data_IF_712099015540
#
_entry.id   IF_712099015540
#
_cell.length_a   1.000
_cell.length_b   1.000
_cell.length_c   1.000
_cell.angle_alpha   90.00
_cell.angle_beta   90.00
_cell.angle_gamma   90.00
#
_symmetry.space_group_name_H-M   'P 1'
#
loop_
_entity.id
_entity.type
_entity.pdbx_description
1 polymer ?
#
# COMPACT_ATOMS: atom_id res chain seq x y z
N UNK A 1 2.20 5.26 23.37
CA UNK A 1 1.42 4.45 22.68
C UNK A 1 1.40 4.51 21.77
N UNK A 2 1.07 3.34 21.07
CA UNK A 2 0.20 4.06 19.05
C UNK A 2 -1.22 3.90 19.39
N UNK A 3 -2.05 5.61 19.40
CA UNK A 3 -3.29 6.02 19.19
C UNK A 3 -3.90 5.57 17.75
N UNK A 4 -3.53 5.99 17.05
CA UNK A 4 -3.84 5.63 15.47
C UNK A 4 -2.96 5.56 14.48
N UNK A 5 -3.78 4.74 13.58
CA UNK A 5 -2.90 4.39 12.30
C UNK A 5 -3.86 4.11 10.99
N UNK A 6 -3.33 4.69 10.04
CA UNK A 6 -3.96 4.00 8.74
C UNK A 6 -3.04 3.93 7.14
N UNK A 7 -3.43 3.29 6.23
CA UNK A 7 -2.90 3.30 5.55
C UNK A 7 -3.98 3.24 3.96
N UNK A 8 -3.27 3.70 2.88
CA UNK A 8 -4.20 4.24 1.78
C UNK A 8 -2.82 3.95 0.39
N UNK A 9 -3.58 3.91 -0.81
CA UNK A 9 -2.99 3.80 -1.82
C UNK A 9 -3.07 5.08 -3.11
N UNK A 10 -2.15 5.52 -3.84
CA UNK A 10 -2.42 6.52 -4.58
C UNK A 10 -2.94 6.01 -5.67
N UNK A 11 -2.98 4.64 -6.37
CA UNK A 11 -3.38 4.32 -7.39
C UNK A 11 -3.19 5.40 -8.52
N UNK A 12 -1.83 5.30 -8.83
CA UNK A 12 -1.95 6.38 -9.58
C UNK A 12 -0.50 5.94 -10.91
N UNK A 13 0.49 5.50 -10.12
CA UNK A 13 1.69 4.76 -10.83
C UNK A 13 2.44 3.48 -9.43
N UNK A 14 2.77 2.67 -10.62
CA UNK A 14 3.75 1.53 -9.67
C UNK A 14 5.28 1.84 -8.99
N UNK A 15 5.49 2.49 -9.33
CA UNK A 15 6.71 3.25 -8.86
C UNK A 15 6.78 5.12 -8.48
N UNK A 16 5.85 5.35 -9.35
CA UNK A 16 5.75 6.72 -8.92
C UNK A 16 5.04 7.29 -8.20
N UNK A 17 4.87 8.72 -6.62
CA UNK A 17 4.16 9.03 -6.16
C UNK A 17 2.99 9.61 -6.65
N UNK A 18 1.73 10.06 -5.69
CA UNK A 18 0.75 10.49 -6.38
C UNK A 18 1.07 11.74 -6.61
N UNK A 19 1.11 12.90 -7.69
CA UNK A 19 1.70 13.91 -8.21
C UNK A 19 0.95 15.30 -7.57
N UNK A 20 -0.37 14.63 -6.63
CA UNK A 20 -1.65 15.84 -5.30
C UNK A 20 -0.74 15.64 -4.06
N UNK A 21 -0.35 14.24 -3.67
CA UNK A 21 -0.25 14.10 -1.99
C UNK A 21 -1.27 13.74 -1.45
N UNK A 22 -2.42 13.54 -2.08
CA UNK A 22 -3.26 12.59 -1.87
C UNK A 22 -3.74 11.40 -1.17
N UNK A 23 -3.27 10.64 -1.86
CA UNK A 23 -2.96 9.55 -0.98
C UNK A 23 -2.38 9.40 0.38
N UNK A 24 -0.94 9.70 0.78
CA UNK A 24 -0.56 9.93 1.67
C UNK A 24 -1.26 11.09 3.04
N UNK A 25 -1.80 11.86 2.28
CA UNK A 25 -2.54 12.89 3.13
C UNK A 25 -3.78 12.35 3.86
N UNK A 26 -4.53 11.07 2.85
CA UNK A 26 -5.42 10.30 3.56
C UNK A 26 -4.84 9.50 4.48
N UNK A 27 -3.96 8.90 4.37
CA UNK A 27 -2.87 8.10 5.39
C UNK A 27 -2.98 8.81 6.40
N UNK A 28 -2.50 10.25 6.41
CA UNK A 28 -2.32 11.04 7.64
C UNK A 28 -3.55 11.38 8.36
N UNK A 29 -4.79 11.68 7.41
CA UNK A 29 -5.88 12.30 8.20
C UNK A 29 -6.88 10.99 8.74
N UNK A 30 -6.57 9.45 8.67
CA UNK A 30 -7.20 8.84 9.41
C UNK A 30 -6.25 8.73 10.73
N UNK A 31 -5.13 8.33 9.94
CA UNK A 31 -4.49 8.11 11.42
C UNK A 31 -4.94 9.14 12.82
N UNK A 32 -4.97 10.47 12.39
CA UNK A 32 -4.80 11.63 13.35
C UNK A 32 -6.50 11.41 13.49
N UNK A 33 -7.28 11.21 12.65
CA UNK A 33 -8.88 10.75 13.19
C UNK A 33 -8.94 9.93 14.07
N UNK A 34 -8.34 8.56 13.82
CA UNK A 34 -8.14 7.46 14.55
C UNK A 34 -8.01 7.73 16.01
N UNK A 35 -7.30 8.53 15.93
CA UNK A 35 -6.20 8.57 17.75
C UNK A 35 -7.08 9.94 18.10
N UNK A 36 -7.91 10.73 17.21
CA UNK A 36 -8.59 11.57 18.18
C UNK A 36 -8.05 13.00 18.28
N UNK A 37 -6.93 13.11 17.36
CA UNK A 37 -5.81 14.50 17.74
C UNK A 37 -5.85 15.27 16.13
N UNK A 38 -5.72 16.39 16.35
CA UNK A 38 -6.10 17.58 15.35
C UNK A 38 -4.58 17.92 15.04
N UNK A 39 -4.50 18.86 13.62
CA UNK A 39 -3.30 18.90 13.19
C UNK A 39 -2.81 20.35 14.02
N UNK A 40 -3.18 20.88 15.00
CA UNK A 40 -2.63 21.65 16.16
C UNK A 40 -2.16 21.14 17.06
N UNK A 41 -2.22 19.92 17.84
CA UNK A 41 -1.94 19.35 18.54
C UNK A 41 -0.88 18.17 18.18
N UNK A 42 -0.23 18.05 16.82
CA UNK A 42 1.07 17.35 16.00
C UNK A 42 1.90 17.91 16.25
N UNK A 43 3.17 17.56 17.45
CA UNK A 43 4.13 18.20 17.87
C UNK A 43 5.51 18.21 17.54
N UNK A 44 5.47 16.56 16.19
CA UNK A 44 6.59 16.18 15.55
C UNK A 44 6.19 15.26 14.32
N UNK A 45 6.86 15.41 13.59
CA UNK A 45 6.19 14.82 12.35
C UNK A 45 7.83 14.26 11.44
N UNK A 46 7.97 12.77 11.45
CA UNK A 46 8.70 12.38 11.00
C UNK A 46 8.16 11.28 9.69
N UNK A 47 8.51 12.47 8.77
CA UNK A 47 8.89 11.76 6.78
C UNK A 47 8.80 10.83 6.54
N UNK A 48 8.81 10.06 5.79
CA UNK A 48 9.14 9.36 5.06
C UNK A 48 10.49 10.12 4.27
N UNK A 49 10.94 10.81 3.76
CA UNK A 49 11.79 11.75 3.32
C UNK A 49 13.24 11.13 2.56
N UNK A 50 13.00 10.50 1.61
CA UNK A 50 14.21 9.33 0.83
C UNK A 50 15.45 10.15 0.23
N UNK A 51 15.23 11.66 -0.05
CA UNK A 51 15.82 12.64 -0.99
C UNK A 51 15.45 12.36 -1.97
N UNK A 52 14.45 11.43 -2.78
CA UNK A 52 14.22 11.15 -4.02
C UNK A 52 13.03 12.76 -4.16
N UNK A 53 13.51 13.70 -5.46
CA UNK A 53 12.66 14.58 -5.73
C UNK A 53 11.17 14.44 -6.10
N UNK A 54 10.80 13.44 -6.37
CA UNK A 54 9.39 13.16 -6.83
C UNK A 54 8.28 13.14 -5.13
N UNK A 55 9.52 12.09 -4.13
CA UNK A 55 8.95 11.44 -2.94
C UNK A 55 8.35 12.67 -2.44
N UNK A 56 9.68 13.52 -1.94
CA UNK A 56 9.86 14.80 -1.04
C UNK A 56 9.07 16.08 -1.30
N UNK A 57 8.71 16.02 -3.31
CA UNK A 57 7.68 16.86 -3.15
C UNK A 57 6.10 16.32 -3.12
N UNK A 58 5.80 14.92 -3.30
CA UNK A 58 4.62 14.36 -3.15
C UNK A 58 4.01 14.17 -1.58
N UNK A 59 5.26 14.20 -0.37
CA UNK A 59 5.12 14.37 1.08
C UNK A 59 5.27 15.69 1.47
N UNK A 60 5.97 17.08 0.91
CA UNK A 60 5.51 18.07 1.01
C UNK A 60 4.06 18.03 0.77
N UNK A 61 3.36 17.69 -0.41
CA UNK A 61 1.87 18.36 -0.36
C UNK A 61 0.88 17.57 0.51
N UNK A 62 1.02 16.54 0.90
CA UNK A 62 0.35 15.64 2.09
C UNK A 62 0.76 16.67 2.74
N UNK A 63 1.93 16.97 3.71
CA UNK A 63 1.58 17.63 4.80
C UNK A 63 1.31 18.55 4.58
N UNK A 64 0.87 19.58 3.52
CA UNK A 64 0.12 21.09 3.12
C UNK A 64 -1.05 20.48 3.43
N UNK A 65 -1.77 19.81 2.44
CA UNK A 65 -3.00 19.17 2.72
C UNK A 65 -3.60 19.04 4.39
N UNK A 66 -2.93 18.14 5.11
CA UNK A 66 -3.04 18.05 6.52
C UNK A 66 -2.95 18.83 7.21
N UNK A 67 -2.61 20.37 6.93
CA UNK A 67 -2.00 21.45 7.81
C UNK A 67 -0.94 21.37 8.82
N UNK A 68 0.00 20.55 8.34
CA UNK A 68 1.25 20.17 9.13
C UNK A 68 2.70 20.49 8.97
N UNK A 69 2.47 22.13 7.71
CA UNK A 69 3.68 22.35 7.47
C UNK A 69 4.67 22.79 7.94
N UNK A 70 4.01 23.86 9.37
CA UNK A 70 4.52 24.77 9.99
C UNK A 70 5.61 23.16 11.09
N UNK A 71 4.75 22.53 11.03
CA UNK A 71 5.31 20.98 12.26
C UNK A 71 6.67 20.78 12.36
N UNK A 72 7.75 20.71 13.04
CA UNK A 72 8.90 19.95 12.77
C UNK A 72 8.67 19.34 12.28
N UNK A 73 9.67 18.86 10.95
CA UNK A 73 10.06 17.87 9.92
C UNK A 73 11.04 17.59 9.97
N UNK A 74 11.25 15.99 10.14
CA UNK A 74 12.40 15.67 9.53
C UNK A 74 12.19 14.20 8.87
N UNK A 75 13.15 13.40 8.12
CA UNK A 75 14.02 11.67 8.08
C UNK A 75 15.19 11.18 8.59
N UNK A 76 14.99 10.30 9.25
CA UNK A 76 16.17 9.63 10.04
C UNK A 76 17.27 8.99 9.08
N UNK A 77 16.49 8.28 7.60
CA UNK A 77 17.42 7.98 6.47
C UNK A 77 18.83 8.28 6.11
N UNK A 78 19.27 9.74 6.62
CA UNK A 78 20.37 9.96 6.55
C UNK A 78 21.25 9.92 7.27
N UNK A 79 21.01 8.76 8.64
CA UNK A 79 22.13 8.60 9.20
C UNK A 79 22.40 6.73 9.08
N UNK A 80 21.53 6.33 8.91
CA UNK A 80 21.36 4.88 8.32
C UNK A 80 21.18 4.04 6.95
N UNK A 81 20.72 5.25 6.10
CA UNK A 81 19.66 4.87 4.85
C UNK A 81 18.51 4.16 5.03
N UNK A 82 18.23 3.84 3.72
CA UNK A 82 16.67 3.47 3.30
C UNK A 82 17.08 1.55 3.68
N UNK A 83 16.25 1.33 4.79
CA UNK A 83 16.51 0.14 4.95
C UNK A 83 15.05 -0.90 4.56
N UNK A 84 14.46 -0.60 3.43
CA UNK A 84 13.76 -1.08 2.90
C UNK A 84 12.20 -1.06 3.65
N UNK A 85 11.96 -2.47 3.76
CA UNK A 85 10.95 -2.42 4.36
C UNK A 85 10.54 -2.45 6.31
N UNK A 86 11.91 -2.54 6.72
CA UNK A 86 12.51 -2.07 8.13
C UNK A 86 12.20 -0.81 9.05
N UNK A 87 12.62 0.09 7.55
CA UNK A 87 12.70 1.28 7.83
C UNK A 87 11.36 1.74 9.06
N UNK A 88 10.21 1.51 8.50
CA UNK A 88 9.02 1.79 9.06
C UNK A 88 9.29 1.67 10.65
N UNK A 89 9.76 0.22 10.60
CA UNK A 89 10.13 -0.27 12.15
C UNK A 89 10.89 0.49 13.05
N UNK A 90 12.08 0.93 12.13
CA UNK A 90 13.39 1.36 12.94
C UNK A 90 12.61 2.91 13.18
N UNK A 91 12.68 3.44 11.97
CA UNK A 91 12.25 5.05 12.74
C UNK A 91 11.14 5.54 13.65
N UNK A 92 10.20 4.34 13.80
CA UNK A 92 8.70 4.01 14.55
C UNK A 92 9.55 4.54 16.17
N UNK A 93 10.63 3.46 16.17
CA UNK A 93 11.18 2.86 17.29
C UNK A 93 12.03 3.98 18.15
N UNK A 94 12.67 5.20 16.89
CA UNK A 94 13.29 6.25 17.37
C UNK A 94 12.64 7.35 17.25
N UNK A 95 11.43 7.49 16.68
CA UNK A 95 10.06 8.56 17.11
C UNK A 95 9.48 8.72 18.08
N UNK A 96 9.54 6.77 19.04
CA UNK A 96 8.58 7.19 20.13
C UNK A 96 9.61 7.39 20.90
N UNK A 97 10.88 7.29 21.16
CA UNK A 97 12.10 7.48 21.75
C UNK A 97 12.25 9.41 21.88
N UNK A 98 11.96 9.86 20.73
CA UNK A 98 12.29 11.07 20.70
C UNK A 98 11.42 12.06 21.45
N UNK A 99 10.37 11.42 21.05
CA UNK A 99 8.51 12.10 21.66
C UNK A 99 9.51 11.64 23.27
N UNK A 100 9.66 10.76 23.76
CA UNK A 100 9.44 10.47 25.02
C UNK A 100 10.65 11.74 25.64
N UNK A 101 11.67 11.99 24.90
CA UNK A 101 13.27 12.58 25.13
C UNK A 101 13.00 14.41 25.33
N UNK A 102 11.65 14.23 24.26
CA UNK A 102 11.73 15.67 24.03
C UNK A 102 12.62 16.37 22.78
N UNK A 103 13.52 15.40 22.33
CA UNK A 103 14.52 15.84 21.59
C UNK A 103 14.25 15.43 19.82
N UNK A 104 14.15 16.60 18.96
CA UNK A 104 13.66 15.93 17.72
C UNK A 104 15.42 16.27 16.85
N UNK A 105 15.57 14.94 16.11
CA UNK A 105 17.05 15.21 15.89
C UNK A 105 17.21 16.55 14.54
N UNK A 106 18.51 16.89 14.14
CA UNK A 106 17.89 17.35 12.98
C UNK A 106 18.53 16.45 11.77
N UNK A 107 18.36 16.99 10.28
CA UNK A 107 18.26 16.24 9.49
C UNK A 107 19.89 16.40 8.83
N UNK A 108 20.83 15.37 8.93
CA UNK A 108 21.64 15.40 8.62
C UNK A 108 22.34 15.12 6.83
N UNK A 109 22.81 16.44 6.85
CA UNK A 109 23.14 16.86 5.30
C UNK A 109 22.55 17.97 4.79
N UNK A 110 20.75 18.44 5.42
CA UNK A 110 20.07 19.23 5.07
C UNK A 110 20.88 20.68 4.76
N UNK A 111 20.43 21.36 3.77
CA UNK A 111 20.86 22.76 3.76
C UNK A 111 20.18 23.71 3.05
N UNK A 112 19.23 23.02 1.75
CA UNK A 112 18.01 24.40 1.31
C UNK A 112 17.13 23.24 1.03
N UNK A 113 15.47 23.91 1.24
CA UNK A 113 14.44 23.07 0.97
C UNK A 113 14.41 22.98 -0.76
N UNK A 114 13.95 21.74 -1.44
CA UNK A 114 13.90 21.22 -2.82
C UNK A 114 12.22 21.12 -3.11
N UNK A 115 11.53 21.82 -2.10
CA UNK A 115 9.79 21.21 -2.21
C UNK A 115 9.30 22.15 -2.29
N UNK A 116 8.23 21.69 -3.40
CA UNK A 116 6.85 23.39 -3.31
C UNK A 116 6.35 23.62 -2.45
N UNK A 117 6.21 22.76 -1.44
CA UNK A 117 5.16 23.16 -0.26
C UNK A 117 6.53 23.34 1.13
N UNK A 118 6.85 24.48 1.36
CA UNK A 118 7.95 24.69 2.17
C UNK A 118 7.29 23.61 3.61
N UNK A 119 8.40 23.04 4.34
CA UNK A 119 8.10 22.01 5.42
C UNK A 119 8.98 23.14 6.67
N UNK A 120 8.73 22.80 7.54
CA UNK A 120 9.18 23.40 8.89
C UNK A 120 10.80 22.18 8.99
N UNK A 121 11.96 22.02 8.40
CA UNK A 121 13.29 20.90 8.25
C UNK A 121 14.20 21.97 8.83
N UNK A 122 14.99 21.12 9.69
CA UNK A 122 16.17 21.91 10.21
C UNK A 122 17.36 20.93 10.07
N UNK A 123 18.79 21.28 10.23
CA UNK A 123 19.87 20.67 9.93
C UNK A 123 19.95 20.20 11.58
N UNK A 124 19.46 20.97 12.13
CA UNK A 124 20.34 21.19 13.84
C UNK A 124 18.69 20.63 14.67
N UNK A 125 19.64 19.99 15.94
CA UNK A 125 18.39 19.25 16.60
C UNK A 125 17.63 20.59 17.72
N UNK A 126 16.47 19.90 17.50
CA UNK A 126 15.81 21.02 18.54
C UNK A 126 15.26 20.31 19.72
N UNK A 127 14.96 20.62 20.78
CA UNK A 127 14.18 20.93 22.45
C UNK A 127 12.86 21.02 21.87
N UNK A 128 12.11 19.84 21.71
CA UNK A 128 10.60 20.52 22.23
C UNK A 128 10.20 20.09 23.53
N UNK A 129 9.54 21.09 24.40
CA UNK A 129 9.56 20.78 25.25
C UNK A 129 7.94 20.20 25.42
N UNK A 130 7.74 19.34 26.75
CA UNK A 130 6.47 18.36 26.80
C UNK A 130 5.72 18.01 25.68
N UNK A 131 6.70 17.17 24.57
CA UNK A 131 5.64 17.03 23.22
C UNK A 131 4.71 15.58 23.62
N UNK A 132 3.86 15.83 23.42
CA UNK A 132 2.88 14.75 23.34
C UNK A 132 2.42 13.76 22.13
N UNK A 133 2.54 14.58 20.89
CA UNK A 133 1.74 13.88 19.52
C UNK A 133 3.22 13.46 19.14
N UNK A 134 3.58 12.84 18.39
CA UNK A 134 4.63 12.66 16.63
C UNK A 134 3.75 11.69 15.63
N UNK A 135 3.80 12.77 14.48
CA UNK A 135 3.49 11.23 13.42
C UNK A 135 4.46 11.56 12.39
N UNK A 136 4.09 9.60 11.89
CA UNK A 136 5.15 9.31 11.51
C UNK A 136 4.76 8.66 10.70
N UNK A 137 5.26 9.02 9.23
CA UNK A 137 4.40 7.95 7.83
C UNK A 137 5.83 6.57 7.60
N UNK A 138 5.21 6.82 6.45
CA UNK A 138 6.33 5.65 5.45
C UNK A 138 5.19 6.01 3.77
N UNK A 139 6.27 5.71 3.00
CA UNK A 139 5.81 5.31 1.30
C UNK A 139 5.86 4.27 0.87
N UNK A 140 5.43 3.99 -0.13
CA UNK A 140 6.53 2.52 -0.83
C UNK A 140 5.80 2.25 -2.17
N UNK A 141 6.98 1.58 -2.74
CA UNK A 141 6.45 0.97 -4.38
C UNK A 141 4.68 0.51 -4.52
N UNK A 142 4.78 0.72 -4.93
CA UNK A 142 3.11 0.18 -5.91
C UNK A 142 1.83 1.59 -5.14
N UNK A 143 2.50 2.69 -4.25
CA UNK A 143 1.62 3.83 -4.10
C UNK A 143 1.17 3.81 -2.79
N UNK A 144 1.49 3.01 -1.99
CA UNK A 144 1.45 2.44 -0.17
C UNK A 144 1.88 3.38 0.42
N UNK A 145 1.04 4.01 1.20
CA UNK A 145 1.31 4.74 2.22
C UNK A 145 0.81 4.72 2.92
N UNK A 146 1.53 4.93 4.56
CA UNK A 146 0.78 4.64 6.22
C UNK A 146 1.73 5.42 6.33
N UNK A 147 0.86 6.23 7.79
CA UNK A 147 0.87 6.96 8.84
C UNK A 147 0.53 6.24 10.25
N UNK A 148 1.16 6.46 11.39
CA UNK A 148 1.19 6.32 12.41
C UNK A 148 0.87 7.33 13.47
N UNK A 149 0.45 7.52 14.54
CA UNK A 149 0.35 8.39 15.64
C UNK A 149 0.69 7.99 16.51
N UNK A 150 1.96 8.33 17.23
CA UNK A 150 2.91 8.41 18.45
C UNK A 150 2.21 9.02 19.76
N UNK A 151 1.54 8.67 20.61
CA UNK A 151 1.23 9.39 21.72
C UNK A 151 1.99 9.54 23.01
N UNK A 152 2.84 10.29 23.64
CA UNK A 152 3.78 10.12 24.80
C UNK A 152 2.48 11.48 26.00
N UNK A 153 2.54 10.42 27.26
CA UNK A 153 1.84 10.72 28.41
C UNK A 153 0.77 10.45 28.98
N UNK A 154 -0.41 10.72 29.36
CA UNK A 154 -1.28 10.47 29.91
C UNK A 154 -2.07 9.83 29.03
N UNK A 155 -2.40 8.12 28.76
CA UNK A 155 -3.39 7.54 28.11
C UNK A 155 -5.09 9.00 28.19
N UNK A 156 -5.04 9.29 26.80
CA UNK A 156 -6.58 9.57 26.41
C UNK A 156 -7.03 8.44 26.33
N UNK A 157 -8.55 8.66 27.42
CA UNK A 157 -9.57 7.56 27.31
C UNK A 157 -9.88 6.54 25.75
N UNK A 158 -9.72 5.63 25.67
CA UNK A 158 -10.02 4.56 24.95
C UNK A 158 -11.37 4.96 23.97
N UNK A 159 -11.51 5.48 23.29
CA UNK A 159 -12.82 5.48 22.29
C UNK A 159 -13.46 3.93 22.08
N UNK A 160 -14.08 3.48 21.85
CA UNK A 160 -15.01 2.75 21.39
C UNK A 160 -15.21 2.53 19.92
N UNK A 161 -13.74 2.34 19.64
CA UNK A 161 -13.61 1.74 17.87
C UNK A 161 -14.30 0.44 17.75
N UNK A 162 -15.06 0.28 16.60
CA UNK A 162 -15.63 -0.74 16.29
C UNK A 162 -14.41 -2.10 15.96
N UNK A 163 -14.43 -3.07 16.42
CA UNK A 163 -13.52 -4.13 16.04
C UNK A 163 -13.39 -4.52 14.83
N UNK A 164 -14.42 -5.05 14.26
CA UNK A 164 -15.01 -5.99 13.35
C UNK A 164 -16.23 -5.35 12.54
N UNK A 165 -16.30 -5.58 11.36
CA UNK A 165 -17.78 -5.46 10.76
C UNK A 165 -18.39 -6.74 9.96
N UNK A 166 -18.98 -6.71 9.46
CA UNK A 166 -19.86 -8.09 8.93
C UNK A 166 -19.21 -8.15 7.55
N UNK A 167 -19.08 -9.11 7.00
CA UNK A 167 -18.83 -8.92 5.60
C UNK A 167 -19.63 -10.10 5.02
N UNK A 168 -20.00 -9.70 3.70
CA UNK A 168 -20.78 -10.99 2.62
C UNK A 168 -20.43 -10.93 1.44
N UNK A 169 -19.93 -12.12 1.15
CA UNK A 169 -19.56 -12.53 -0.53
C UNK A 169 -20.56 -11.94 -1.53
N UNK A 170 -20.20 -10.82 -2.43
CA UNK A 170 -21.22 -10.39 -3.18
C UNK A 170 -20.26 -11.23 -4.36
N UNK A 171 -19.41 -11.36 -5.03
CA UNK A 171 -18.81 -11.99 -6.07
C UNK A 171 -17.42 -12.84 -5.50
N UNK A 172 -17.25 -13.92 -6.61
CA UNK A 172 -16.47 -14.75 -6.26
C UNK A 172 -15.52 -15.14 -7.82
N UNK A 173 -14.51 -14.74 -8.26
CA UNK A 173 -13.43 -15.15 -9.24
C UNK A 173 -12.40 -15.92 -8.74
N UNK A 174 -12.74 -16.78 -9.60
CA UNK A 174 -11.66 -18.11 -9.64
C UNK A 174 -10.88 -18.32 -11.17
N UNK A 175 -9.71 -18.09 -11.23
CA UNK A 175 -8.68 -18.68 -12.38
C UNK A 175 -7.87 -19.40 -12.14
N UNK A 176 -8.20 -20.69 -13.05
CA UNK A 176 -6.99 -21.58 -12.69
C UNK A 176 -7.07 -22.67 -13.60
N UNK A 177 -6.13 -23.86 -14.80
CA UNK A 177 -6.19 -24.76 -15.34
C UNK A 177 -7.34 -23.87 -16.88
N UNK A 178 -6.66 -22.97 -17.71
CA UNK A 178 -6.70 -21.58 -18.69
C UNK A 178 -8.26 -21.42 -18.43
N UNK A 179 -8.79 -21.60 -17.22
CA UNK A 179 -10.80 -21.29 -17.21
C UNK A 179 -10.65 -19.99 -16.21
N UNK A 180 -11.45 -19.36 -16.38
CA UNK A 180 -12.05 -17.79 -15.28
C UNK A 180 -13.62 -18.33 -15.04
N UNK A 181 -13.77 -18.32 -13.82
CA UNK A 181 -15.04 -18.80 -12.86
C UNK A 181 -15.28 -18.00 -12.42
N UNK A 182 -16.41 -17.00 -12.71
CA UNK A 182 -17.38 -16.63 -11.00
C UNK A 182 -18.57 -17.04 -11.03
N UNK A 183 -18.63 -16.83 -9.76
CA UNK A 183 -19.55 -17.65 -8.79
C UNK A 183 -19.95 -19.15 -9.12
N UNK A 184 -18.99 -19.88 -9.53
CA UNK A 184 -19.43 -21.35 -9.69
C UNK A 184 -19.09 -21.22 -11.41
N UNK A 185 -19.79 -20.39 -11.87
CA UNK A 185 -19.92 -20.52 -13.83
C UNK A 185 -18.35 -20.02 -14.33
N UNK A 186 -18.25 -20.49 -15.25
CA UNK A 186 -17.51 -20.92 -16.47
C UNK A 186 -17.53 -19.22 -17.18
N UNK A 187 -17.12 -18.71 -17.15
CA UNK A 187 -17.31 -17.13 -18.15
C UNK A 187 -15.90 -17.18 -18.89
N UNK A 188 -15.26 -17.76 -18.72
CA UNK A 188 -14.34 -17.73 -20.19
C UNK A 188 -13.77 -19.29 -19.86
N UNK A 189 -13.21 -19.84 -21.05
CA UNK A 189 -12.27 -20.63 -21.10
C UNK A 189 -11.54 -20.65 -22.78
N UNK A 190 -10.05 -20.82 -22.73
CA UNK A 190 -8.84 -20.64 -23.51
C UNK A 190 -9.42 -22.52 -23.89
N UNK A 191 -8.52 -22.84 -24.80
CA UNK A 191 -8.10 -24.22 -25.20
C UNK A 191 -6.81 -24.43 -25.01
N UNK A 192 -6.04 -23.56 -24.46
CA UNK A 192 -4.48 -23.68 -23.90
C UNK A 192 -4.86 -23.38 -22.67
N UNK A 193 -3.69 -24.31 -21.96
CA UNK A 193 -3.78 -23.99 -20.36
C UNK A 193 -2.43 -23.49 -19.88
N UNK A 194 -1.49 -23.15 -20.92
CA UNK A 194 -0.72 -22.41 -20.52
C UNK A 194 -1.09 -21.27 -20.70
N UNK A 195 -0.16 -20.47 -19.30
CA UNK A 195 -0.49 -19.23 -18.96
C UNK A 195 -0.52 -18.08 -20.01
N UNK A 196 0.70 -18.02 -20.95
CA UNK A 196 0.91 -16.84 -21.63
C UNK A 196 0.20 -16.36 -22.45
N UNK A 197 -0.63 -18.13 -23.04
CA UNK A 197 -1.66 -18.05 -24.36
C UNK A 197 -3.24 -18.03 -23.95
N UNK A 198 -3.24 -18.56 -22.34
CA UNK A 198 -4.81 -18.24 -21.81
C UNK A 198 -5.01 -16.45 -21.63
N UNK A 199 -3.75 -15.86 -21.01
CA UNK A 199 -3.72 -14.42 -20.23
C UNK A 199 -4.35 -13.54 -21.16
N UNK A 200 -3.62 -13.62 -22.82
CA UNK A 200 -3.84 -13.08 -23.73
C UNK A 200 -5.35 -13.32 -24.55
N UNK A 201 -5.82 -14.26 -24.61
CA UNK A 201 -6.99 -14.62 -24.71
C UNK A 201 -8.30 -14.15 -23.75
N UNK A 202 -7.71 -14.27 -22.46
CA UNK A 202 -8.76 -13.84 -21.53
C UNK A 202 -8.91 -12.20 -21.39
N UNK A 203 -7.08 -11.80 -21.53
CA UNK A 203 -7.58 -10.09 -21.36
C UNK A 203 -8.36 -9.88 -22.98
N UNK A 204 -8.33 -10.46 -23.84
CA UNK A 204 -9.04 -9.64 -25.34
C UNK A 204 -10.46 -9.54 -25.68
N UNK A 205 -10.93 -11.30 -24.64
CA UNK A 205 -12.22 -10.82 -24.35
C UNK A 205 -12.77 -10.18 -23.50
N UNK A 206 -12.49 -9.37 -22.96
CA UNK A 206 -12.66 -8.45 -22.03
C UNK A 206 -13.17 -6.85 -23.02
N UNK A 207 -12.02 -7.09 -24.17
CA UNK A 207 -12.03 -6.14 -24.98
C UNK A 207 -11.67 -4.68 -24.47
N UNK A 208 -10.67 -5.13 -23.68
CA UNK A 208 -9.59 -3.91 -23.03
C UNK A 208 -8.65 -3.22 -23.55
N UNK A 209 -8.71 -1.76 -23.41
CA UNK A 209 -7.48 -1.46 -24.11
C UNK A 209 -6.49 -0.29 -23.31
N UNK A 210 -5.82 -1.86 -22.75
CA UNK A 210 -4.24 -1.32 -21.49
C UNK A 210 -3.34 -2.05 -22.44
N UNK A 211 -2.66 -1.23 -22.95
CA UNK A 211 -1.07 -1.77 -23.37
C UNK A 211 -0.39 -1.99 -22.52
N UNK A 212 -0.29 -1.95 -21.04
CA UNK A 212 0.45 -1.90 -20.00
C UNK A 212 0.28 -3.13 -19.46
N UNK A 213 -0.94 -3.65 -19.81
CA UNK A 213 -0.88 -5.78 -19.30
C UNK A 213 0.09 -6.32 -19.66
N UNK A 214 0.63 -6.06 -21.18
CA UNK A 214 1.60 -6.99 -22.04
C UNK A 214 3.18 -6.62 -21.39
N UNK A 215 3.17 -5.53 -19.98
CA UNK A 215 4.62 -5.40 -19.81
C UNK A 215 4.53 -5.50 -18.54
N UNK A 216 3.48 -6.13 -17.85
CA UNK A 216 3.47 -6.78 -16.56
C UNK A 216 4.04 -7.79 -16.44
N UNK A 217 4.63 -8.22 -15.23
CA UNK A 217 4.91 -9.81 -15.01
C UNK A 217 3.65 -10.77 -14.78
N UNK A 218 3.58 -12.02 -14.73
CA UNK A 218 2.69 -13.26 -15.09
C UNK A 218 2.17 -12.95 -13.66
N UNK A 219 2.39 -12.38 -12.09
CA UNK A 219 1.76 -12.56 -11.29
C UNK A 219 0.89 -11.49 -11.43
N UNK A 220 1.26 -9.92 -11.77
CA UNK A 220 0.36 -8.94 -11.72
C UNK A 220 -0.62 -8.80 -13.14
N UNK A 221 -0.41 -9.71 -13.95
CA UNK A 221 -1.35 -10.26 -15.23
C UNK A 221 -2.39 -10.99 -14.73
N UNK A 222 -2.16 -11.90 -13.88
CA UNK A 222 -3.19 -12.96 -13.18
C UNK A 222 -4.00 -11.91 -12.11
N UNK A 223 -3.64 -11.29 -11.22
CA UNK A 223 -4.27 -10.51 -10.45
C UNK A 223 -5.07 -9.44 -11.30
N UNK A 224 -4.53 -8.56 -12.24
CA UNK A 224 -5.09 -8.09 -12.97
C UNK A 224 -6.45 -8.47 -13.94
N UNK A 225 -6.40 -9.78 -14.33
CA UNK A 225 -7.35 -10.18 -14.82
C UNK A 225 -8.69 -11.10 -13.75
N UNK A 226 -8.16 -11.17 -12.50
CA UNK A 226 -8.94 -11.51 -11.63
C UNK A 226 -10.03 -10.75 -11.39
N UNK A 227 -9.05 -9.27 -10.99
CA UNK A 227 -9.96 -8.36 -10.17
C UNK A 227 -10.99 -7.81 -11.45
N UNK A 228 -10.28 -8.18 -13.27
CA UNK A 228 -11.78 -7.40 -13.96
C UNK A 228 -12.79 -7.98 -14.20
N UNK A 229 -13.01 -9.22 -14.09
CA UNK A 229 -14.34 -9.80 -13.79
C UNK A 229 -14.90 -9.75 -12.27
N UNK A 230 -14.14 -9.35 -11.42
CA UNK A 230 -14.65 -8.95 -9.83
C UNK A 230 -15.43 -8.13 -9.65
N UNK A 231 -14.76 -6.56 -10.16
CA UNK A 231 -15.36 -5.76 -10.21
C UNK A 231 -16.17 -5.39 -11.47
N UNK A 232 -16.35 -5.87 -12.05
CA UNK A 232 -17.68 -5.72 -12.95
C UNK A 232 -18.89 -5.03 -12.80
N UNK A 233 -18.49 -4.32 -13.16
CA UNK A 233 -20.23 -3.45 -13.02
C UNK A 233 -20.44 -3.10 -11.27
N UNK A 234 -19.77 -3.40 -10.49
CA UNK A 234 -19.49 -3.08 -9.01
C UNK A 234 -19.19 -0.90 -9.09
N UNK A 235 -19.84 -0.63 -8.36
CA UNK A 235 -19.64 1.17 -8.01
C UNK A 235 -19.47 1.33 -6.61
N UNK A 236 -18.32 2.14 -6.45
CA UNK A 236 -17.73 2.24 -4.87
C UNK A 236 -16.96 4.00 -5.48
N UNK A 237 -16.96 4.86 -4.33
CA UNK A 237 -15.92 5.74 -4.56
C UNK A 237 -14.55 4.97 -3.73
N UNK A 238 -13.29 6.12 -4.55
CA UNK A 238 -12.04 5.41 -4.43
C UNK A 238 -11.31 5.20 -3.39
N UNK A 239 -12.08 5.71 -2.09
CA UNK A 239 -11.47 5.45 -0.57
C UNK A 239 -12.37 4.61 0.08
N UNK A 240 -13.74 3.75 -0.82
CA UNK A 240 -14.48 2.84 -0.55
C UNK A 240 -14.17 1.20 -0.24
N UNK A 241 -13.22 1.12 -1.59
CA UNK A 241 -12.64 -0.49 -1.39
C UNK A 241 -10.90 -0.33 -0.41
N UNK A 242 -11.18 -1.68 -0.07
CA UNK A 242 -9.36 -1.98 0.35
C UNK A 242 -8.94 -3.52 -0.19
N UNK A 243 -7.75 -3.74 -0.14
CA UNK A 243 -7.23 -4.45 -0.92
C UNK A 243 -6.68 -5.54 0.27
N UNK A 244 -6.99 -7.09 0.26
CA UNK A 244 -6.05 -7.71 1.21
C UNK A 244 -6.03 -9.03 0.47
N UNK A 245 -4.47 -9.21 0.35
CA UNK A 245 -4.11 -10.13 -0.24
C UNK A 245 -3.21 -11.22 0.25
N UNK A 246 -2.55 -12.66 -0.34
CA UNK A 246 -2.17 -13.53 0.48
C UNK A 246 -1.98 -14.35 -1.15
N UNK A 247 -0.68 -15.01 -0.75
CA UNK A 247 -0.15 -15.96 -1.62
C UNK A 247 1.30 -17.26 -1.12
N UNK A 248 1.35 -18.28 -1.59
CA UNK A 248 2.24 -18.83 -1.24
C UNK A 248 4.23 -18.20 -1.65
N UNK A 249 3.79 -17.78 -2.66
CA UNK A 249 5.12 -17.56 -3.58
C UNK A 249 5.49 -16.30 -3.54
N UNK A 250 4.60 -15.17 -3.47
CA UNK A 250 4.81 -14.00 -4.09
C UNK A 250 5.11 -13.61 -5.58
N UNK A 251 6.13 -12.98 -5.04
CA UNK A 251 6.82 -12.50 -6.79
C UNK A 251 8.32 -12.98 -6.91
N UNK A 252 8.13 -14.45 -6.33
CA UNK A 252 9.71 -15.29 -5.95
C UNK A 252 9.65 -16.08 -7.89
N UNK A 253 8.63 -16.36 -8.65
CA UNK A 253 8.81 -16.58 -9.87
C UNK A 253 9.54 -15.56 -10.45
N UNK A 254 9.07 -14.18 -10.64
CA UNK A 254 10.08 -12.62 -11.06
C UNK A 254 10.83 -12.54 -10.78
N UNK A 255 11.31 -12.93 -9.10
CA UNK A 255 12.41 -12.95 -8.23
C UNK A 255 13.66 -13.84 -9.57
N UNK A 256 13.53 -14.85 -9.36
CA UNK A 256 14.10 -16.19 -9.95
C UNK A 256 14.71 -15.27 -11.49
N UNK A 257 13.79 -14.90 -12.09
CA UNK A 257 13.77 -14.84 -13.37
C UNK A 257 14.61 -13.65 -13.70
N UNK A 258 14.60 -12.59 -12.53
CA UNK A 258 15.46 -11.11 -12.50
C UNK A 258 16.89 -11.59 -12.22
N UNK A 259 17.23 -12.29 -11.11
CA UNK A 259 18.14 -12.71 -10.49
C UNK A 259 19.12 -13.89 -11.98
N UNK A 260 18.54 -14.39 -12.44
CA UNK A 260 19.15 -15.19 -13.46
C UNK A 260 19.31 -14.50 -14.82
N UNK A 261 19.25 -12.98 -14.90
CA UNK A 261 19.39 -11.94 -16.39
C UNK A 261 20.63 -11.53 -15.00
N UNK A 262 20.88 -11.13 -13.99
CA UNK A 262 22.29 -10.52 -13.80
C UNK A 262 23.16 -11.93 -13.81
N UNK A 263 23.06 -12.72 -13.23
CA UNK A 263 23.98 -14.10 -13.06
C UNK A 263 24.22 -13.96 -14.43
N UNK A 264 23.80 -14.86 -15.90
CA UNK A 264 23.95 -15.06 -17.07
C UNK A 264 24.54 -13.76 -17.73
N UNK A 265 24.25 -12.63 -17.50
CA UNK A 265 24.20 -10.80 -18.34
C UNK A 265 24.81 -10.11 -17.45
N UNK A 266 25.03 -9.81 -16.29
CA UNK A 266 25.53 -8.98 -15.65
C UNK A 266 24.32 -7.86 -15.31
N UNK A 267 24.74 -6.96 -13.87
CA UNK A 267 23.57 -6.24 -13.69
C UNK A 267 23.10 -4.98 -14.24
N UNK A 268 24.62 -4.42 -15.72
CA UNK A 268 23.67 -3.78 -16.18
C UNK A 268 22.24 -4.49 -17.42
N UNK A 269 21.86 -5.10 -17.21
CA UNK A 269 20.99 -5.97 -18.17
C UNK A 269 19.63 -6.27 -17.75
N UNK A 270 20.15 -6.42 -16.03
CA UNK A 270 18.94 -6.02 -15.12
C UNK A 270 18.17 -5.08 -15.49
N UNK A 271 16.59 -4.55 -15.75
CA UNK A 271 15.79 -4.16 -16.02
C UNK A 271 14.71 -2.97 -15.01
N UNK A 272 15.17 -2.00 -14.34
CA UNK A 272 14.61 -1.14 -13.54
C UNK A 272 13.14 -1.73 -13.76
N UNK A 273 12.39 -2.01 -14.49
CA UNK A 273 10.92 -1.93 -14.86
C UNK A 273 11.02 -3.05 -14.22
N UNK A 274 11.67 -4.17 -14.42
CA UNK A 274 10.95 -5.35 -13.59
C UNK A 274 11.44 -5.69 -12.27
N UNK A 275 12.22 -4.71 -11.85
CA UNK A 275 13.09 -4.69 -10.34
C UNK A 275 11.12 -4.57 -9.32
N UNK A 276 10.37 -3.36 -10.09
CA UNK A 276 9.34 -3.36 -9.18
C UNK A 276 8.45 -4.51 -9.19
N UNK A 277 8.56 -5.57 -9.84
CA UNK A 277 7.71 -6.48 -9.62
C UNK A 277 8.09 -7.25 -9.41
N UNK A 278 9.56 -7.30 -8.54
CA UNK A 278 10.22 -8.21 -7.72
C UNK A 278 9.58 -8.28 -6.42
N UNK A 279 8.52 -7.05 -5.86
CA UNK A 279 7.69 -6.51 -4.51
C UNK A 279 5.97 -7.40 -4.72
N UNK A 280 5.90 -7.98 -3.88
CA UNK A 280 4.51 -9.05 -3.95
C UNK A 280 3.47 -8.12 -3.53
N UNK A 281 3.56 -6.24 -3.66
CA UNK A 281 2.64 -5.75 -2.96
C UNK A 281 2.00 -5.12 -4.58
N UNK A 282 2.97 -5.21 -5.41
CA UNK A 282 2.40 -4.53 -6.78
C UNK A 282 1.74 -5.13 -7.86
N UNK A 283 0.97 -6.42 -7.17
CA UNK A 283 0.00 -7.02 -7.70
C UNK A 283 -1.31 -6.12 -7.32
N UNK A 284 -1.42 -5.71 -5.62
CA UNK A 284 -2.49 -4.89 -5.38
C UNK A 284 -2.29 -3.46 -6.10
N UNK A 285 -1.05 -2.93 -6.32
CA UNK A 285 -1.15 -1.58 -7.01
C UNK A 285 -1.56 -2.21 -8.39
N UNK A 286 -1.54 -2.62 -8.96
CA UNK A 286 -1.82 -2.85 -10.20
C UNK A 286 -3.56 -2.77 -11.05
N UNK A 287 -4.12 -3.38 -9.41
CA UNK A 287 -5.31 -3.79 -9.14
C UNK A 287 -5.74 -2.05 -8.82
N UNK A 288 -5.01 -1.63 -8.19
CA UNK A 288 -5.85 -0.18 -7.58
C UNK A 288 -5.51 0.62 -8.45
N UNK A 289 -4.79 0.86 -9.35
CA UNK A 289 -4.53 1.56 -10.39
C UNK A 289 -5.42 1.86 -11.46
N UNK A 290 -5.49 0.47 -11.18
CA UNK A 290 -6.98 -0.04 -12.89
C UNK A 290 -8.36 0.39 -12.42
N UNK A 291 -8.22 0.39 -11.43
CA UNK A 291 -9.76 0.50 -10.48
C UNK A 291 -10.15 1.65 -9.65
N UNK A 292 -9.03 2.40 -9.87
CA UNK A 292 -8.95 3.63 -8.78
C UNK A 292 -9.34 3.42 -7.34
N UNK A 293 -8.60 2.05 -6.81
CA UNK A 293 -9.00 2.18 -5.60
C UNK A 293 -7.69 2.20 -4.62
N UNK A 294 -7.70 3.81 -3.44
CA UNK A 294 -7.26 4.32 -2.76
C UNK A 294 -7.54 4.04 -1.40
N UNK A 295 -8.05 2.80 -1.06
CA UNK A 295 -8.35 2.45 0.19
C UNK A 295 -7.07 1.53 0.47
N UNK A 296 -6.80 0.97 1.42
CA UNK A 296 -5.64 0.21 2.54
C UNK A 296 -5.43 -1.16 1.32
N UNK A 297 -4.00 -1.38 1.05
CA UNK A 297 -3.98 -2.67 0.07
C UNK A 297 -2.36 -3.21 1.18
N UNK A 298 -2.55 -4.40 1.21
CA UNK A 298 -2.09 -5.12 2.46
C UNK A 298 -1.68 -6.84 1.64
N UNK A 299 -0.29 -7.16 1.72
CA UNK A 299 -0.04 -8.73 1.47
C UNK A 299 -0.12 -8.98 2.76
N UNK A 300 0.16 -10.78 2.51
CA UNK A 300 -0.10 -11.97 3.62
C UNK A 300 0.85 -13.01 3.22
N UNK A 301 1.83 -13.53 3.30
CA UNK A 301 2.67 -14.37 3.12
C UNK A 301 1.76 -15.82 3.51
N UNK A 302 0.79 -16.78 2.90
CA UNK A 302 0.03 -18.19 3.42
C UNK A 302 -0.33 -18.43 2.55
N UNK A 303 -0.70 -20.54 2.97
CA UNK A 303 -0.56 -21.21 1.74
C UNK A 303 -2.39 -21.18 2.21
N UNK A 304 -2.78 -20.49 3.21
CA UNK A 304 -4.79 -20.91 2.68
C UNK A 304 -5.04 -20.32 2.34
N UNK A 305 -5.57 -21.10 1.05
CA UNK A 305 -6.69 -21.10 0.01
C UNK A 305 -7.78 -20.60 0.30
N UNK A 306 -8.88 -20.86 1.65
CA UNK A 306 -9.68 -20.40 1.77
C UNK A 306 -9.72 -19.16 2.70
N UNK A 307 -8.66 -17.76 2.58
CA UNK A 307 -8.25 -16.96 2.25
C UNK A 307 -9.07 -16.39 4.14
N UNK A 308 -8.98 -17.58 5.20
CA UNK A 308 -10.09 -17.82 6.43
C UNK A 308 -9.23 -16.18 7.48
N UNK A 309 -7.95 -16.34 7.44
CA UNK A 309 -7.17 -15.35 8.39
C UNK A 309 -7.15 -13.66 7.63
N UNK A 310 -6.79 -13.98 6.42
CA UNK A 310 -6.84 -12.68 5.74
C UNK A 310 -8.50 -12.13 5.40
N UNK A 311 -9.89 -13.02 5.79
CA UNK A 311 -11.14 -12.42 5.53
C UNK A 311 -11.06 -11.91 7.00
N UNK A 312 -11.04 -12.59 8.18
CA UNK A 312 -11.07 -11.67 9.47
C UNK A 312 -10.01 -10.93 9.55
N UNK A 313 -9.04 -9.86 8.40
CA UNK A 313 -8.68 -8.64 8.52
C UNK A 313 -9.21 -8.31 7.67
N UNK A 314 -9.68 -8.45 6.68
CA UNK A 314 -10.59 -7.65 5.95
C UNK A 314 -11.83 -6.98 6.93
N UNK A 315 -12.54 -7.99 7.65
CA UNK A 315 -13.53 -7.63 8.69
C UNK A 315 -13.02 -6.70 9.52
N UNK A 316 -11.67 -6.86 10.09
CA UNK A 316 -11.39 -5.51 10.96
C UNK A 316 -11.06 -4.21 10.51
N UNK A 317 -10.25 -4.17 8.98
CA UNK A 317 -10.00 -3.49 8.02
C UNK A 317 -11.54 -2.25 7.66
N UNK A 318 -12.39 -3.14 7.02
CA UNK A 318 -13.82 -2.46 6.70
C UNK A 318 -14.05 -1.79 8.28
N UNK A 319 -14.16 -2.15 9.22
CA UNK A 319 -14.51 -1.31 10.34
C UNK A 319 -14.09 -0.08 10.38
N UNK A 320 -12.60 -0.47 10.31
CA UNK A 320 -11.46 0.60 11.07
C UNK A 320 -11.34 1.42 9.74
N UNK A 321 -12.11 1.32 8.83
CA UNK A 321 -11.50 2.29 7.73
C UNK A 321 -13.05 2.61 7.08
N UNK A 322 -14.07 2.55 7.30
CA UNK A 322 -15.25 2.58 7.14
C UNK A 322 -15.73 1.87 5.98
N UNK A 323 -15.21 1.13 5.16
CA UNK A 323 -15.01 0.46 3.79
C UNK A 323 -16.10 -0.30 3.30
N UNK A 324 -16.75 0.42 2.27
CA UNK A 324 -17.77 -0.31 1.59
C UNK A 324 -17.58 -1.38 1.16
N UNK A 325 -16.39 -1.61 0.42
CA UNK A 325 -16.16 -3.13 -0.02
C UNK A 325 -14.64 -3.63 0.62
N UNK A 326 -14.29 -4.66 0.67
CA UNK A 326 -12.70 -5.27 0.84
C UNK A 326 -12.46 -6.34 -0.39
N UNK A 327 -11.45 -6.44 -1.30
CA UNK A 327 -11.05 -7.76 -1.88
C UNK A 327 -10.57 -8.59 -1.07
N UNK A 328 -10.64 -9.68 -0.63
CA UNK A 328 -10.03 -10.94 -0.17
C UNK A 328 -9.27 -11.94 -1.51
N UNK A 329 -8.30 -12.02 -1.70
CA UNK A 329 -7.79 -13.29 -2.47
C UNK A 329 -6.68 -13.90 -2.36
N UNK A 330 -6.24 -14.87 -2.56
CA UNK A 330 -5.21 -15.82 -2.70
C UNK A 330 -4.21 -16.06 -4.22
N UNK A 331 -3.22 -15.83 -4.42
CA UNK A 331 -2.61 -15.39 -5.82
C UNK A 331 -1.43 -16.47 -5.58
N UNK A 332 -1.15 -16.98 -6.43
CA UNK A 332 0.30 -18.23 -6.65
C UNK A 332 0.27 -17.82 -8.21
N UNK A 333 1.68 -18.18 -8.74
CA UNK A 333 2.00 -18.09 -9.66
C UNK A 333 3.97 -18.55 -9.50
N UNK A 334 4.17 -19.92 -9.96
CA UNK A 334 5.17 -20.19 -9.79
C UNK A 334 5.69 -21.06 -11.56
N UNK A 335 6.79 -20.65 -12.09
CA UNK A 335 7.09 -21.71 -13.33
C UNK A 335 5.74 -22.22 -14.18
N UNK A 336 5.03 -21.20 -14.88
CA UNK A 336 3.80 -21.01 -15.50
C UNK A 336 2.67 -21.92 -14.85
N UNK A 337 2.65 -22.69 -13.56
CA UNK A 337 1.38 -23.02 -12.40
C UNK A 337 1.02 -21.75 -12.18
N UNK A 338 -0.43 -21.76 -12.52
CA UNK A 338 -0.97 -20.17 -11.45
C UNK A 338 -2.38 -20.90 -10.81
N UNK A 339 -2.93 -19.90 -9.89
CA UNK A 339 -3.90 -20.36 -9.16
C UNK A 339 -4.12 -18.58 -8.51
N UNK A 340 -5.73 -18.20 -8.78
CA UNK A 340 -6.37 -17.01 -8.14
C UNK A 340 -7.33 -17.63 -7.97
N UNK A 341 -7.77 -16.91 -6.86
CA UNK A 341 -9.05 -17.02 -5.93
C UNK A 341 -9.25 -15.42 -5.33
N UNK A 342 -10.21 -14.64 -5.51
CA UNK A 342 -10.78 -13.66 -5.25
C UNK A 342 -11.95 -13.21 -5.06
N UNK A 343 -12.65 -12.74 -3.82
CA UNK A 343 -14.06 -12.65 -3.19
C UNK A 343 -14.33 -10.95 -2.65
N UNK A 344 -14.45 -10.34 -3.42
CA UNK A 344 -15.29 -9.00 -3.08
C UNK A 344 -16.15 -9.05 -2.05
N UNK A 345 -15.84 -8.71 -0.79
CA UNK A 345 -16.57 -8.67 0.40
C UNK A 345 -17.41 -7.45 0.22
N UNK A 346 -18.54 -7.24 0.34
CA UNK A 346 -19.48 -5.79 1.08
C UNK A 346 -19.83 -5.85 2.56
N UNK A 347 -19.53 -5.05 2.95
CA UNK A 347 -19.77 -4.35 4.39
C UNK A 347 -21.30 -3.56 4.31
N UNK A 348 -21.77 -4.98 5.29
CA UNK A 348 -23.21 -4.95 5.54
C UNK A 348 -23.50 -3.16 6.33
N UNK A 349 -22.78 -3.15 7.35
CA UNK A 349 -22.84 -1.88 8.51
C UNK A 349 -22.86 -0.71 7.72
N UNK A 350 -22.58 -0.65 6.68
CA UNK A 350 -22.66 0.53 5.99
C UNK A 350 -23.65 1.05 4.14
#
# INVERSE_FOLDING_TARGET
AIDGGSASDDANHISGPSRTGDGLYFAMRDAMSEAGVGPADVDMLQMHGTATAYNDEMESKAAGLAGLSDVPAQSLKPYFGHTMGASGIIETILAAEELKRGIFLGVKGFEELGVPVPLNVSAENRLITNPHHCLKTASGFGGTNAAVLLSFGTPAPASAKKTSSALNPVRRVQISQGQVNVDETSAFVSSQTDFHTFSREAFKSREEANMKFYKMDDLCKLGYLASAWLLDGIEYGEEECGIVMSGKYGCLDTDIRHQQIIDSEGDSSASPAVFVYTLPNVVAAEISIRHHIKGENIWFWSEDKTMSDIKKYASILAASRDLKYCIAAHIDFINGDYFAIFELLENTDR
#
